data_IF_526516983191
#
_entry.id   IF_526516983191
#
_cell.length_a   1.000
_cell.length_b   1.000
_cell.length_c   1.000
_cell.angle_alpha   90.00
_cell.angle_beta   90.00
_cell.angle_gamma   90.00
#
_symmetry.space_group_name_H-M   'P 1'
#
loop_
_entity.id
_entity.type
_entity.pdbx_description
1 polymer ?
#
# COMPACT_ATOMS: atom_id res chain seq x y z
N UNK A 1 14.56 -4.44 -6.12
CA UNK A 1 13.84 -5.87 -5.85
C UNK A 1 14.77 -6.82 -5.48
N UNK A 2 15.43 -7.14 -3.64
CA UNK A 2 16.11 -8.17 -3.89
C UNK A 2 15.45 -9.67 -3.65
N UNK A 3 15.97 -10.49 -4.73
CA UNK A 3 15.40 -11.90 -4.27
C UNK A 3 14.95 -12.80 -3.63
N UNK A 4 14.34 -13.47 -3.46
CA UNK A 4 14.00 -14.12 -2.25
C UNK A 4 14.72 -15.36 -1.82
N UNK A 5 15.42 -15.15 -0.44
CA UNK A 5 16.01 -16.12 -0.26
C UNK A 5 15.63 -17.66 -0.46
N UNK A 6 16.35 -18.57 -0.35
CA UNK A 6 16.33 -19.81 -0.59
C UNK A 6 16.22 -20.27 0.94
N UNK A 7 15.06 -20.65 1.43
CA UNK A 7 14.87 -21.67 2.55
C UNK A 7 15.76 -22.72 3.48
N UNK A 8 15.66 -23.55 2.26
CA UNK A 8 17.04 -24.17 2.46
C UNK A 8 18.07 -24.09 3.50
N UNK A 9 18.55 -23.21 3.35
CA UNK A 9 20.23 -23.30 3.26
C UNK A 9 19.62 -21.85 5.13
N UNK A 10 18.29 -21.23 5.19
CA UNK A 10 18.06 -20.54 6.55
C UNK A 10 18.19 -21.50 7.57
N UNK A 11 19.05 -21.61 8.86
CA UNK A 11 18.72 -21.86 10.08
C UNK A 11 17.29 -21.61 10.83
N UNK A 12 16.54 -21.77 11.65
CA UNK A 12 15.67 -21.69 11.98
C UNK A 12 15.68 -20.21 12.96
N UNK A 13 16.80 -20.18 13.59
CA UNK A 13 17.52 -18.71 14.15
C UNK A 13 17.35 -17.52 12.84
N UNK A 14 17.51 -17.70 11.88
CA UNK A 14 18.08 -17.12 10.69
C UNK A 14 16.09 -16.67 9.96
N UNK A 15 15.50 -17.82 10.15
CA UNK A 15 14.46 -17.76 9.56
C UNK A 15 13.00 -17.23 10.37
N UNK A 16 13.83 -16.94 12.03
CA UNK A 16 12.92 -16.04 13.13
C UNK A 16 13.06 -14.82 13.17
N UNK A 17 14.67 -14.34 12.37
CA UNK A 17 15.22 -13.03 12.31
C UNK A 17 14.92 -12.49 11.34
N UNK A 18 14.20 -13.38 10.34
CA UNK A 18 14.33 -12.68 9.04
C UNK A 18 12.45 -12.77 8.96
N UNK A 19 11.51 -13.48 9.32
CA UNK A 19 10.25 -12.88 9.67
C UNK A 19 10.20 -11.81 10.46
N UNK A 20 10.22 -11.48 11.92
CA UNK A 20 10.94 -10.45 12.19
C UNK A 20 11.31 -9.16 11.74
N UNK A 21 12.24 -9.09 11.13
CA UNK A 21 12.28 -7.90 9.68
C UNK A 21 11.77 -7.87 8.37
N UNK A 22 10.98 -8.42 8.26
CA UNK A 22 10.09 -8.51 7.52
C UNK A 22 8.73 -8.00 8.30
N UNK A 23 8.08 -8.42 9.32
CA UNK A 23 6.88 -7.74 9.79
C UNK A 23 7.05 -6.16 10.20
N UNK A 24 8.49 -5.96 10.93
CA UNK A 24 8.75 -4.70 11.18
C UNK A 24 8.69 -3.67 10.07
N UNK A 25 9.27 -4.08 8.90
CA UNK A 25 9.33 -3.49 7.54
C UNK A 25 7.41 -3.22 7.09
N UNK A 26 6.59 -4.49 7.21
CA UNK A 26 5.35 -4.33 6.80
C UNK A 26 5.20 -3.31 7.67
N UNK A 27 4.99 -3.33 8.93
CA UNK A 27 4.28 -2.08 9.91
C UNK A 27 4.47 -1.09 9.59
N UNK A 28 5.85 -0.42 9.21
CA UNK A 28 6.11 1.20 8.55
C UNK A 28 5.66 1.03 7.21
N UNK A 29 5.57 0.14 6.15
CA UNK A 29 4.88 0.35 5.03
C UNK A 29 3.24 0.43 5.41
N UNK A 30 2.39 -0.23 6.39
CA UNK A 30 1.23 -0.10 6.73
C UNK A 30 1.36 0.86 7.25
N UNK A 31 1.99 1.64 8.40
CA UNK A 31 2.03 3.58 8.59
C UNK A 31 1.70 4.19 7.58
N UNK A 32 2.91 4.12 6.17
CA UNK A 32 2.54 5.34 5.80
C UNK A 32 1.33 5.03 4.54
N UNK A 33 0.70 4.05 3.97
CA UNK A 33 -0.14 3.53 3.50
C UNK A 33 -1.50 4.22 4.14
N UNK A 34 -1.96 4.46 5.85
CA UNK A 34 -2.92 4.93 6.44
C UNK A 34 -2.21 6.84 6.61
N UNK A 35 -1.36 6.77 6.46
CA UNK A 35 -0.85 8.53 6.33
C UNK A 35 -1.56 9.32 4.96
N UNK A 36 -1.23 8.02 3.67
CA UNK A 36 -1.40 8.49 2.34
C UNK A 36 -2.70 8.59 2.30
N UNK A 37 -3.32 7.32 2.98
CA UNK A 37 -5.00 7.64 2.89
C UNK A 37 -5.92 8.77 3.47
N UNK A 38 -5.44 8.74 4.78
CA UNK A 38 -6.22 10.24 5.53
C UNK A 38 -5.73 11.64 4.66
N UNK A 39 -4.19 11.68 4.03
CA UNK A 39 -3.58 12.95 3.28
C UNK A 39 -5.13 13.00 2.02
N UNK A 40 -4.93 11.67 1.11
CA UNK A 40 -5.66 11.56 0.04
C UNK A 40 -7.56 12.02 0.60
N UNK A 41 -7.99 11.67 1.47
CA UNK A 41 -9.17 11.67 2.13
C UNK A 41 -9.82 13.19 2.16
N UNK A 42 -8.41 13.71 3.28
CA UNK A 42 -8.66 15.38 2.89
C UNK A 42 -8.99 16.14 1.87
N UNK A 43 -7.75 16.09 1.18
CA UNK A 43 -7.70 16.16 -0.23
C UNK A 43 -9.36 16.32 -1.01
N UNK A 44 -9.63 15.01 -0.91
CA UNK A 44 -11.15 14.74 -1.91
C UNK A 44 -11.77 15.42 -0.83
N UNK A 45 -12.03 15.50 0.10
CA UNK A 45 -12.88 16.38 1.17
C UNK A 45 -13.07 18.20 0.94
N UNK A 46 -11.90 18.50 0.36
CA UNK A 46 -12.04 19.94 -0.11
C UNK A 46 -12.61 19.97 -1.56
N UNK A 47 -12.04 19.15 -2.43
CA UNK A 47 -12.20 18.96 -3.69
C UNK A 47 -13.43 18.99 -3.96
N UNK A 48 -14.52 17.92 -3.19
CA UNK A 48 -16.13 17.59 -3.39
C UNK A 48 -16.39 19.01 -2.82
N UNK A 49 -16.38 19.40 -1.67
CA UNK A 49 -16.36 21.25 -0.63
C UNK A 49 -16.46 22.02 -1.83
N UNK A 50 -15.37 21.81 -2.67
CA UNK A 50 -15.36 22.91 -4.13
C UNK A 50 -16.13 22.96 -5.11
N UNK A 51 -16.61 21.74 -5.45
CA UNK A 51 -17.72 21.04 -6.13
C UNK A 51 -19.00 21.62 -5.86
N UNK A 52 -19.18 21.18 -4.76
CA UNK A 52 -20.76 21.52 -4.22
C UNK A 52 -20.51 23.16 -4.42
N UNK A 53 -20.07 24.16 -3.77
CA UNK A 53 -19.87 25.45 -3.56
C UNK A 53 -20.18 25.76 -4.94
N UNK A 54 -19.77 25.48 -6.01
CA UNK A 54 -19.63 25.80 -7.82
C UNK A 54 -21.42 25.43 -8.20
N UNK A 55 -21.41 24.15 -7.91
CA UNK A 55 -23.26 23.77 -8.26
C UNK A 55 -23.66 24.67 -7.63
N UNK A 56 -23.96 25.01 -6.22
CA UNK A 56 -25.14 26.17 -5.56
C UNK A 56 -24.66 27.28 -6.36
N UNK A 57 -23.39 27.83 -6.71
CA UNK A 57 -23.84 29.07 -7.59
C UNK A 57 -24.14 28.77 -8.89
N UNK A 58 -24.28 27.76 -9.24
CA UNK A 58 -24.54 27.78 -10.57
C UNK A 58 -23.84 27.77 -11.56
N UNK A 59 -22.21 27.66 -10.99
CA UNK A 59 -21.27 28.07 -12.10
C UNK A 59 -20.76 27.05 -13.06
N UNK A 60 -21.38 26.05 -12.51
CA UNK A 60 -20.61 24.52 -13.30
C UNK A 60 -21.68 24.54 -14.53
N UNK A 61 -21.36 24.61 -15.75
CA UNK A 61 -21.78 23.93 -17.16
C UNK A 61 -21.20 22.38 -16.61
N UNK A 62 -22.46 21.26 -16.93
CA UNK A 62 -22.49 19.84 -16.99
C UNK A 62 -21.25 19.36 -17.23
N UNK A 63 -19.70 18.94 -16.85
CA UNK A 63 -18.87 18.40 -16.96
C UNK A 63 -19.47 16.99 -17.73
N UNK A 64 -19.79 16.71 -19.07
CA UNK A 64 -19.09 15.59 -19.57
C UNK A 64 -18.13 15.38 -19.90
N UNK A 65 -17.14 14.95 -18.50
CA UNK A 65 -15.62 14.07 -18.85
C UNK A 65 -15.97 12.86 -19.08
N UNK A 66 -14.84 12.41 -20.39
CA UNK A 66 -14.58 10.88 -20.47
C UNK A 66 -14.28 10.03 -19.26
N UNK A 67 -14.86 9.25 -19.22
CA UNK A 67 -14.73 8.33 -17.63
C UNK A 67 -12.98 8.64 -17.75
N UNK A 68 -12.63 8.90 -16.54
CA UNK A 68 -11.02 8.61 -16.42
C UNK A 68 -10.97 7.11 -15.84
N UNK A 69 -10.21 6.20 -16.47
CA UNK A 69 -10.37 5.08 -16.92
C UNK A 69 -8.17 5.41 -15.50
N UNK A 70 -8.33 5.81 -14.62
CA UNK A 70 -7.05 4.69 -13.80
C UNK A 70 -7.14 3.20 -14.23
N UNK A 71 -5.85 3.33 -14.37
CA UNK A 71 -5.34 1.50 -14.37
C UNK A 71 -5.82 1.11 -13.13
N UNK A 72 -5.82 0.15 -13.24
CA UNK A 72 -5.95 -0.95 -11.32
C UNK A 72 -4.23 -0.56 -10.86
N UNK A 73 -3.76 -0.33 -11.57
CA UNK A 73 -2.42 -0.31 -11.01
C UNK A 73 -0.98 0.48 -11.94
N UNK A 74 -0.74 1.99 -11.13
CA UNK A 74 0.18 3.04 -12.07
C UNK A 74 1.13 3.20 -10.91
N UNK A 75 2.20 2.12 -10.90
CA UNK A 75 3.37 1.97 -10.15
C UNK A 75 4.35 1.19 -10.79
N UNK A 76 5.67 1.87 -10.03
CA UNK A 76 6.87 1.16 -10.34
C UNK A 76 7.06 -0.40 -9.52
N UNK A 77 6.50 0.15 -8.09
CA UNK A 77 6.55 -0.81 -6.90
C UNK A 77 7.98 -0.35 -6.18
N UNK A 78 8.53 0.87 -6.52
CA UNK A 78 9.69 1.55 -5.66
C UNK A 78 8.76 2.31 -4.63
N UNK A 79 9.22 2.25 -3.34
CA UNK A 79 8.75 2.45 -2.29
C UNK A 79 9.82 3.87 -2.11
N UNK A 80 9.25 5.35 -2.38
CA UNK A 80 10.60 6.30 -2.03
C UNK A 80 10.73 5.84 -1.04
N UNK A 81 12.04 6.48 -0.55
CA UNK A 81 12.68 6.34 0.88
C UNK A 81 12.03 6.90 1.96
N UNK A 82 11.94 7.28 3.28
CA UNK A 82 10.83 7.84 3.97
C UNK A 82 11.52 9.32 4.09
N UNK A 83 10.00 10.18 3.41
CA UNK A 83 9.99 11.78 3.44
C UNK A 83 9.03 11.57 4.28
N UNK A 84 10.01 12.27 5.80
CA UNK A 84 9.13 12.77 6.40
C UNK A 84 7.80 14.25 5.78
N UNK A 85 6.95 13.07 5.88
CA UNK A 85 5.82 13.72 5.38
C UNK A 85 5.50 15.72 5.77
N UNK A 86 6.05 16.13 4.86
CA UNK A 86 5.68 17.22 5.05
C UNK A 86 4.04 18.08 5.67
N UNK A 87 4.01 18.93 6.17
CA UNK A 87 2.99 19.35 6.55
C UNK A 87 2.70 20.06 5.27
N UNK A 88 0.60 19.38 5.00
CA UNK A 88 -0.45 20.17 4.19
C UNK A 88 -0.51 21.33 3.92
N UNK A 89 -0.10 21.88 2.63
CA UNK A 89 0.45 23.32 2.31
C UNK A 89 -1.74 23.83 2.70
N UNK A 90 -1.68 25.05 3.00
CA UNK A 90 -3.22 25.69 3.68
C UNK A 90 -3.93 25.81 2.06
N UNK A 91 -5.20 24.43 1.89
CA UNK A 91 -5.39 23.85 1.10
C UNK A 91 -6.47 25.03 0.58
N UNK A 92 -6.77 25.98 1.06
CA UNK A 92 -7.27 27.07 0.49
C UNK A 92 -7.03 27.97 -0.41
N UNK A 93 -5.80 28.15 -0.41
CA UNK A 93 -4.72 28.64 -1.57
C UNK A 93 -4.15 27.79 -2.85
N UNK A 94 -4.34 26.80 -2.68
CA UNK A 94 -3.88 26.16 -4.44
C UNK A 94 -5.36 26.15 -4.82
N UNK A 95 -4.82 25.63 -6.22
CA UNK A 95 -6.04 25.51 -7.03
C UNK A 95 -7.09 24.70 -7.13
N UNK A 96 -8.02 24.64 -8.06
CA UNK A 96 -8.53 23.31 -7.99
C UNK A 96 -7.56 22.11 -8.89
N UNK A 97 -7.10 22.72 -9.91
CA UNK A 97 -5.89 22.26 -10.49
C UNK A 97 -5.09 21.61 -9.93
N UNK A 98 -4.83 22.06 -9.23
CA UNK A 98 -3.70 21.46 -7.95
C UNK A 98 -3.67 20.93 -7.42
N UNK A 99 -4.73 21.32 -6.84
CA UNK A 99 -5.40 19.43 -5.72
C UNK A 99 -5.84 18.31 -6.29
N UNK A 100 -6.42 18.74 -7.57
CA UNK A 100 -6.59 17.29 -8.77
C UNK A 100 -5.15 16.67 -8.82
N UNK A 101 -3.94 17.12 -9.19
CA UNK A 101 -2.78 16.91 -9.50
C UNK A 101 -1.98 16.43 -8.09
N UNK A 102 -2.19 17.03 -6.76
CA UNK A 102 -1.82 16.60 -5.79
C UNK A 102 -2.46 15.19 -5.65
N UNK A 103 -3.90 15.17 -5.49
CA UNK A 103 -4.15 13.88 -5.46
C UNK A 103 -4.01 12.57 -6.47
N UNK A 104 -3.95 13.03 -7.61
CA UNK A 104 -3.53 12.29 -8.35
C UNK A 104 -1.81 11.69 -8.11
N UNK A 105 -0.95 12.33 -7.66
CA UNK A 105 0.67 12.28 -7.34
C UNK A 105 0.09 11.25 -5.90
N UNK A 106 -0.22 11.63 -5.01
CA UNK A 106 -0.25 11.06 -3.63
C UNK A 106 -1.29 9.36 -4.10
N UNK A 107 -2.23 9.47 -4.68
CA UNK A 107 -2.65 7.75 -5.54
C UNK A 107 -1.82 7.34 -5.91
N UNK A 108 -0.84 7.69 -6.99
CA UNK A 108 0.32 6.78 -7.19
C UNK A 108 1.12 6.52 -6.24
N UNK A 109 1.43 6.98 -5.40
CA UNK A 109 2.60 6.76 -4.68
C UNK A 109 1.88 5.66 -3.55
N UNK A 110 0.63 6.21 -3.19
CA UNK A 110 -0.36 5.11 -2.15
C UNK A 110 -0.67 3.26 -3.16
N UNK A 111 -0.45 3.39 -5.00
CA UNK A 111 -0.64 2.13 -5.09
C UNK A 111 0.64 1.63 -4.97
N UNK A 112 2.08 1.99 -5.38
CA UNK A 112 3.25 1.43 -4.93
C UNK A 112 3.29 1.06 -3.40
N UNK A 113 3.00 1.49 -2.35
CA UNK A 113 2.79 1.25 -0.64
C UNK A 113 1.88 -0.04 -0.66
N UNK A 114 1.08 0.14 -1.67
CA UNK A 114 0.03 -0.51 -1.15
C UNK A 114 0.58 -2.03 -2.22
N UNK A 115 1.61 -1.97 -3.15
CA UNK A 115 2.34 -2.96 -3.93
C UNK A 115 2.95 -4.03 -3.54
N UNK A 116 4.39 -2.68 -2.94
CA UNK A 116 5.43 -3.10 -1.32
C UNK A 116 4.67 -3.68 -0.84
N UNK A 117 3.26 -3.37 0.26
CA UNK A 117 2.51 -4.06 1.11
C UNK A 117 2.25 -5.69 0.89
N UNK A 118 1.76 -5.98 -0.15
CA UNK A 118 1.00 -7.33 -0.58
C UNK A 118 2.12 -7.75 -0.84
N UNK A 119 3.54 -7.39 -1.15
CA UNK A 119 4.53 -8.53 -1.34
C UNK A 119 5.22 -8.96 -0.06
N UNK A 120 5.51 -7.98 0.79
CA UNK A 120 5.68 -8.31 2.32
C UNK A 120 5.13 -9.21 3.17
N UNK A 121 3.35 -9.08 2.66
CA UNK A 121 2.22 -10.11 3.20
C UNK A 121 2.75 -11.63 2.54
N UNK A 122 3.08 -11.31 1.10
CA UNK A 122 3.20 -12.82 0.44
C UNK A 122 4.72 -13.25 1.39
N UNK A 123 5.54 -12.42 1.45
CA UNK A 123 6.99 -13.16 1.82
C UNK A 123 7.05 -13.63 3.32
N UNK A 124 6.45 -12.75 4.22
CA UNK A 124 5.83 -13.34 5.47
C UNK A 124 5.33 -14.74 5.87
N UNK A 125 3.95 -14.78 4.65
CA UNK A 125 3.27 -15.99 4.49
C UNK A 125 4.32 -17.15 4.20
N UNK A 126 4.95 -17.40 3.14
CA UNK A 126 6.00 -18.01 2.77
C UNK A 126 6.67 -18.76 3.62
N UNK A 127 7.53 -17.53 4.89
CA UNK A 127 8.49 -17.94 5.75
C UNK A 127 8.05 -18.57 7.03
N UNK A 128 6.30 -17.84 7.11
CA UNK A 128 5.56 -18.54 8.51
C UNK A 128 5.66 -19.92 8.20
N UNK A 129 4.98 -19.95 6.77
CA UNK A 129 4.58 -21.43 6.23
C UNK A 129 6.12 -22.25 6.54
N UNK A 130 6.87 -22.14 6.17
CA UNK A 130 8.66 -22.73 6.38
C UNK A 130 8.91 -23.04 7.73
N UNK A 131 8.62 -22.28 8.67
CA UNK A 131 8.82 -22.52 10.04
C UNK A 131 7.80 -23.70 10.36
N UNK A 132 6.53 -23.05 10.30
CA UNK A 132 5.34 -23.93 11.09
C UNK A 132 5.85 -25.65 10.17
N UNK A 133 6.05 -25.68 9.10
CA UNK A 133 6.33 -27.29 8.34
C UNK A 133 7.93 -28.22 8.76
N UNK A 134 9.26 -27.19 8.84
CA UNK A 134 10.07 -27.25 9.83
C UNK A 134 9.66 -28.32 11.48
N UNK A 135 9.22 -27.46 11.92
CA UNK A 135 8.48 -28.08 12.92
C UNK A 135 7.91 -29.65 12.95
N UNK A 136 7.58 -30.05 11.65
CA UNK A 136 7.19 -31.63 11.50
C UNK A 136 8.29 -32.08 10.60
N UNK A 137 9.50 -31.39 10.35
CA UNK A 137 10.53 -32.41 9.82
C UNK A 137 10.38 -31.55 8.16
N UNK A 138 9.11 -31.29 7.35
CA UNK A 138 8.97 -30.58 6.13
C UNK A 138 9.46 -29.19 6.15
N UNK A 139 9.40 -29.28 4.76
CA UNK A 139 9.59 -27.62 3.74
C UNK A 139 9.19 -27.14 2.87
N UNK A 140 8.64 -25.80 3.07
CA UNK A 140 8.11 -25.34 2.05
C UNK A 140 8.84 -25.53 0.95
N UNK A 141 7.75 -26.35 -0.58
CA UNK A 141 7.91 -26.63 -2.24
C UNK A 141 7.44 -25.68 -2.81
N UNK A 142 7.40 -25.28 -4.12
CA UNK A 142 7.22 -24.35 -5.22
C UNK A 142 5.50 -24.37 -5.37
N UNK A 143 5.14 -26.06 -5.17
CA UNK A 143 3.97 -26.53 -5.41
C UNK A 143 2.88 -25.94 -4.00
N UNK A 144 3.94 -25.79 -3.13
CA UNK A 144 2.76 -25.39 -1.78
C UNK A 144 2.38 -23.52 -2.31
N UNK A 145 3.15 -22.81 -3.09
CA UNK A 145 2.80 -21.41 -2.86
C UNK A 145 1.44 -21.02 -3.13
N UNK A 146 0.91 -21.81 -3.93
CA UNK A 146 -0.54 -21.18 -4.49
C UNK A 146 -1.43 -21.23 -3.32
N UNK A 147 -1.47 -22.64 -2.60
CA UNK A 147 -1.58 -22.27 -1.14
C UNK A 147 -1.65 -21.28 0.27
N UNK A 148 -0.75 -20.96 -0.15
CA UNK A 148 -0.07 -19.99 0.80
C UNK A 148 -0.34 -18.82 0.33
N UNK A 149 -0.10 -18.25 -0.59
CA UNK A 149 -0.67 -17.01 -0.89
C UNK A 149 -2.04 -16.62 -1.48
N UNK A 150 -2.88 -17.84 -1.19
CA UNK A 150 -3.92 -17.68 -1.72
C UNK A 150 -5.22 -17.62 -0.70
N UNK A 151 -3.98 -17.97 0.96
CA UNK A 151 -5.28 -17.97 2.02
C UNK A 151 -5.51 -16.22 2.12
N UNK A 152 -6.52 -15.87 2.55
CA UNK A 152 -7.22 -14.44 2.95
C UNK A 152 -5.91 -14.09 3.69
N UNK A 153 -5.40 -13.18 3.52
CA UNK A 153 -4.96 -12.91 4.63
C UNK A 153 -5.77 -12.55 6.05
N UNK A 154 -4.96 -13.26 7.28
CA UNK A 154 -6.02 -13.13 8.25
C UNK A 154 -6.10 -11.27 8.96
N UNK A 155 -6.77 -11.15 8.57
CA UNK A 155 -7.56 -9.65 9.13
C UNK A 155 -6.98 -9.53 9.99
N UNK A 156 -6.14 -8.38 10.70
CA UNK A 156 -5.57 -8.06 11.72
C UNK A 156 -6.75 -7.93 12.75
N UNK A 157 -7.05 -8.69 13.41
CA UNK A 157 -7.28 -8.96 14.95
C UNK A 157 -7.01 -8.10 15.71
N UNK A 158 -6.92 -6.91 15.38
CA UNK A 158 -6.63 -5.80 16.60
C UNK A 158 -8.04 -4.70 16.68
N UNK A 159 -8.64 -4.66 17.34
CA UNK A 159 -9.86 -4.36 18.22
C UNK A 159 -9.28 -3.34 18.76
#
# INVERSE_FOLDING_TARGET
MEPFPDLSTLSDDQLSALIAEREAEEDRISYRRRVLHGRIDILRGELVARIRARVEEGTIETVTGEPHERPIFEGTGEVPEEHDLEPLDDLHTISTQDLRDMIHELEREEDDVSLHRRFLHGQIDILRAERSRRARGEHVGTTDLAGILGRPGRADEGA
#
